data_IF_229307555739
#
_entry.id   IF_229307555739
#
_cell.length_a   1.000
_cell.length_b   1.000
_cell.length_c   1.000
_cell.angle_alpha   90.00
_cell.angle_beta   90.00
_cell.angle_gamma   90.00
#
_symmetry.space_group_name_H-M   'P 1'
#
loop_
_entity.id
_entity.type
_entity.pdbx_description
1 polymer ?
#
# COMPACT_ATOMS: atom_id res chain seq x y z
N UNK A 1 1.32 6.24 13.27
CA UNK A 1 2.55 6.23 12.37
C UNK A 1 2.16 6.34 10.82
N UNK A 2 2.69 7.18 10.31
CA UNK A 2 2.72 7.99 8.81
C UNK A 2 4.12 7.49 8.05
N UNK A 3 4.16 6.54 7.10
CA UNK A 3 4.89 6.05 5.76
C UNK A 3 4.59 6.63 4.30
N UNK A 4 6.06 6.56 3.49
CA UNK A 4 5.53 6.25 1.77
C UNK A 4 6.67 5.81 1.64
N UNK A 5 5.94 4.81 0.93
CA UNK A 5 7.22 3.79 0.04
C UNK A 5 6.83 3.77 -1.91
N UNK A 6 7.81 3.37 -2.41
CA UNK A 6 7.92 3.51 -3.78
C UNK A 6 7.11 2.61 -4.15
N UNK A 7 6.57 2.08 -5.14
CA UNK A 7 5.34 1.20 -5.91
C UNK A 7 6.49 0.83 -7.83
N UNK A 8 6.64 -0.08 -7.18
CA UNK A 8 7.37 -1.04 -8.74
C UNK A 8 6.31 -1.55 -9.52
N UNK A 9 6.96 -1.42 -10.91
CA UNK A 9 6.03 -2.45 -11.67
C UNK A 9 4.36 -2.18 -11.53
N UNK A 10 4.07 -0.45 -10.99
CA UNK A 10 2.61 -0.28 -11.16
C UNK A 10 2.45 0.05 -12.65
N UNK A 11 1.55 -0.48 -12.91
CA UNK A 11 1.68 -0.49 -15.22
C UNK A 11 -0.21 -0.23 -14.99
N UNK A 12 -1.04 -0.18 -14.36
CA UNK A 12 -2.44 -0.19 -14.14
C UNK A 12 -3.43 1.02 -13.67
N UNK A 13 -3.26 2.40 -14.04
CA UNK A 13 -3.96 3.29 -12.96
C UNK A 13 -5.34 2.35 -12.23
N UNK A 14 -6.03 1.91 -13.19
CA UNK A 14 -7.42 1.03 -12.24
C UNK A 14 -7.15 -0.01 -11.46
N UNK A 15 -6.03 -0.70 -11.32
CA UNK A 15 -5.73 -1.86 -10.67
C UNK A 15 -4.89 -0.42 -9.74
N UNK A 16 -4.60 0.38 -9.23
CA UNK A 16 -3.57 1.27 -8.43
C UNK A 16 -5.21 1.44 -7.45
N UNK A 17 -5.92 2.54 -8.16
CA UNK A 17 -7.43 2.68 -7.60
C UNK A 17 -8.14 1.51 -6.72
N UNK A 18 -8.18 0.18 -6.84
CA UNK A 18 -8.78 -1.06 -6.08
C UNK A 18 -7.51 -1.09 -5.12
N UNK A 19 -6.21 -1.36 -5.59
CA UNK A 19 -5.53 -1.39 -4.23
C UNK A 19 -5.62 -0.40 -3.63
N UNK A 20 -5.48 0.55 -3.52
CA UNK A 20 -5.95 1.75 -2.41
C UNK A 20 -7.10 1.69 -1.58
N UNK A 21 -8.35 1.48 -2.68
CA UNK A 21 -9.36 0.88 -1.93
C UNK A 21 -9.46 -0.43 -1.04
N UNK A 22 -8.81 -1.09 -1.39
CA UNK A 22 -8.16 -2.58 -0.60
C UNK A 22 -7.17 -2.44 0.27
N UNK A 23 -6.40 -1.33 0.23
CA UNK A 23 -5.30 -1.00 1.82
C UNK A 23 -6.24 -0.46 2.49
N UNK A 24 -7.04 0.43 2.02
CA UNK A 24 -7.99 1.24 3.16
C UNK A 24 -8.55 0.37 4.21
N UNK A 25 -8.82 -1.37 3.27
CA UNK A 25 -9.54 -1.54 4.02
C UNK A 25 -9.15 -3.19 5.04
N UNK A 26 -7.57 -2.40 5.21
CA UNK A 26 -6.69 -3.55 6.17
C UNK A 26 -6.66 -2.90 7.54
N UNK A 27 -7.06 -4.21 8.46
CA UNK A 27 -7.55 -3.69 9.88
C UNK A 27 -5.83 -2.38 10.35
N UNK A 28 -6.09 -1.45 11.23
CA UNK A 28 -5.17 -0.47 11.99
C UNK A 28 -4.59 0.36 10.46
N UNK A 29 -5.46 0.39 9.38
CA UNK A 29 -5.18 1.41 8.41
C UNK A 29 -6.26 2.59 8.53
N UNK A 30 -5.66 3.78 8.97
CA UNK A 30 -6.27 4.71 9.20
C UNK A 30 -6.48 5.25 7.88
N UNK A 31 -5.61 5.11 7.05
CA UNK A 31 -5.63 6.35 5.54
C UNK A 31 -4.39 5.22 4.23
N UNK A 32 -4.93 5.06 3.43
CA UNK A 32 -3.61 4.74 2.13
C UNK A 32 -3.93 5.40 1.33
N UNK A 33 -2.92 5.82 0.48
CA UNK A 33 -2.91 6.89 -0.60
C UNK A 33 -2.37 6.31 -1.74
N UNK A 34 -2.43 6.24 -2.98
CA UNK A 34 -1.74 5.43 -4.56
C UNK A 34 -1.70 6.76 -5.49
N UNK A 35 -0.31 7.37 -5.50
CA UNK A 35 -0.22 8.28 -6.68
C UNK A 35 0.23 7.29 -7.67
N UNK A 36 -0.67 7.06 -8.90
CA UNK A 36 -0.50 6.35 -10.04
C UNK A 36 1.28 7.40 -11.01
N UNK A 37 0.67 8.59 -10.86
CA UNK A 37 1.75 9.62 -11.82
C UNK A 37 3.08 9.06 -11.00
N UNK A 38 2.92 8.93 -9.55
CA UNK A 38 4.30 9.56 -8.97
C UNK A 38 4.95 7.75 -8.34
N UNK A 39 3.97 6.61 -8.76
CA UNK A 39 4.16 5.25 -8.01
C UNK A 39 4.68 5.50 -6.55
N UNK A 40 3.67 6.56 -6.00
CA UNK A 40 3.79 6.31 -4.62
C UNK A 40 2.71 5.96 -3.80
N UNK A 41 3.14 5.29 -2.81
CA UNK A 41 2.34 5.12 -1.78
C UNK A 41 2.08 5.50 -0.43
N UNK A 42 1.50 5.99 0.17
CA UNK A 42 1.53 6.65 1.72
C UNK A 42 0.54 5.73 2.31
N UNK A 43 0.83 5.63 3.69
CA UNK A 43 0.09 4.78 4.59
C UNK A 43 0.13 5.32 5.84
N UNK A 44 -1.02 5.74 6.30
CA UNK A 44 -1.09 5.75 7.99
C UNK A 44 -1.85 4.90 8.78
N UNK A 45 -1.30 4.58 9.67
CA UNK A 45 -1.83 3.37 10.55
C UNK A 45 -1.65 3.90 12.19
N UNK A 46 -2.82 3.40 12.89
CA UNK A 46 -3.19 2.97 14.27
C UNK A 46 -1.99 2.30 14.91
N UNK A 47 -0.46 2.46 14.69
CA UNK A 47 0.23 2.00 15.74
C UNK A 47 1.52 2.56 15.43
N UNK A 48 2.24 2.98 16.71
CA UNK A 48 3.62 3.19 16.75
C UNK A 48 4.53 2.13 17.05
N UNK A 49 4.24 0.91 16.87
CA UNK A 49 5.06 -0.49 16.82
C UNK A 49 5.37 -0.74 15.47
N UNK A 50 6.84 -1.16 14.98
CA UNK A 50 7.81 -0.93 13.89
C UNK A 50 7.22 -2.55 13.25
N UNK A 51 6.87 -3.70 14.42
CA UNK A 51 6.73 -5.00 13.84
C UNK A 51 5.38 -4.73 13.26
N UNK A 52 4.42 -4.57 13.76
CA UNK A 52 2.88 -4.23 13.73
C UNK A 52 2.57 -2.95 12.39
N UNK A 53 3.32 -2.57 12.23
CA UNK A 53 3.51 -1.63 11.00
C UNK A 53 3.95 -2.78 9.68
N UNK A 54 5.11 -3.13 9.77
CA UNK A 54 5.87 -4.11 8.86
C UNK A 54 4.56 -5.25 8.34
N UNK A 55 4.08 -5.93 9.41
CA UNK A 55 2.66 -6.22 8.82
C UNK A 55 1.31 -5.98 8.12
N UNK A 56 1.69 -4.90 8.59
CA UNK A 56 0.29 -3.78 7.63
C UNK A 56 1.37 -3.97 6.02
N UNK A 57 2.66 -3.39 6.05
CA UNK A 57 2.64 -3.37 4.74
C UNK A 57 2.81 -4.83 4.19
N UNK A 58 3.28 -5.78 4.89
CA UNK A 58 3.23 -7.06 4.40
C UNK A 58 1.48 -7.37 3.79
N UNK A 59 0.46 -7.20 4.35
CA UNK A 59 -0.88 -7.14 3.97
C UNK A 59 -1.38 -6.50 3.31
N UNK A 60 -0.55 -4.99 2.73
CA UNK A 60 -0.87 -3.94 1.47
C UNK A 60 0.00 -4.65 0.49
N UNK A 61 1.07 -4.88 0.74
CA UNK A 61 1.69 -6.12 -0.76
C UNK A 61 0.52 -7.32 -1.57
N UNK A 62 0.30 -7.90 -0.05
CA UNK A 62 -0.78 -8.69 -0.69
C UNK A 62 -1.83 -8.53 -1.96
N UNK A 63 -2.38 -7.19 -1.38
CA UNK A 63 -3.08 -6.40 -1.79
C UNK A 63 -2.93 -6.28 -3.13
N UNK A 64 -1.90 -5.69 -3.31
CA UNK A 64 -1.58 -4.98 -4.34
C UNK A 64 -0.83 -6.31 -5.41
N UNK A 65 -0.41 -7.35 -4.78
CA UNK A 65 -0.17 -8.48 -6.10
C UNK A 65 -1.98 -9.09 -6.45
N UNK A 66 -3.04 -8.84 -5.75
CA UNK A 66 -3.75 -9.14 -5.95
C UNK A 66 -4.63 -8.94 -7.19
N UNK A 67 -4.24 -7.18 -7.22
CA UNK A 67 -4.77 -6.70 -8.63
C UNK A 67 -3.69 -6.37 -9.85
N UNK A 68 -2.34 -6.35 -9.51
CA UNK A 68 -1.13 -6.58 -10.51
C UNK A 68 0.25 -7.38 -9.88
N UNK A 69 0.33 -8.62 -10.06
CA UNK A 69 0.99 -9.64 -9.61
C UNK A 69 2.51 -8.95 -9.60
N UNK A 70 3.05 -8.42 -10.06
CA UNK A 70 4.81 -7.92 -10.34
C UNK A 70 4.46 -6.64 -9.45
N UNK A 71 3.58 -6.03 -8.89
CA UNK A 71 3.51 -4.91 -7.72
C UNK A 71 4.56 -4.96 -6.74
N UNK A 72 5.23 -4.28 -6.43
CA UNK A 72 6.21 -4.25 -5.32
C UNK A 72 6.45 -2.96 -4.27
N UNK A 73 6.14 -3.49 -2.90
CA UNK A 73 6.38 -2.24 -2.33
C UNK A 73 7.89 -2.03 -1.83
N UNK A 74 8.88 -0.96 -2.07
CA UNK A 74 9.61 -0.61 -1.65
C UNK A 74 10.17 0.13 -0.10
N UNK A 75 10.49 -0.91 0.57
CA UNK A 75 10.67 -0.12 1.93
C UNK A 75 12.28 0.48 2.12
#
# INVERSE_FOLDING_TARGET
MRKSFKLENLDCANCAAKMETGINQLPGVNKASISFMTSKLVIDADTDDAEAFAAIVDAAQQVCTSYEKDCLIKR
#
